data_IF_188444392843
#
_entry.id   IF_188444392843
#
_cell.length_a   1.000
_cell.length_b   1.000
_cell.length_c   1.000
_cell.angle_alpha   90.00
_cell.angle_beta   90.00
_cell.angle_gamma   90.00
#
_symmetry.space_group_name_H-M   'P 1'
#
loop_
_entity.id
_entity.type
_entity.pdbx_description
1 polymer ?
#
# COMPACT_ATOMS: atom_id res chain seq x y z
N UNK A 1 7.31 -12.92 7.33
CA UNK A 1 6.42 -13.04 6.68
C UNK A 1 5.66 -12.22 6.04
N UNK A 2 4.81 -11.80 4.39
CA UNK A 2 4.60 -10.70 4.48
C UNK A 2 3.05 -10.67 4.55
N UNK A 3 3.05 -9.38 5.73
CA UNK A 3 1.83 -9.08 6.12
C UNK A 3 1.40 -7.57 5.72
N UNK A 4 1.73 -7.22 4.61
CA UNK A 4 1.55 -5.58 4.50
C UNK A 4 0.27 -5.35 4.15
N UNK A 5 -0.55 -6.09 3.27
CA UNK A 5 -2.12 -6.21 2.70
C UNK A 5 -2.82 -6.54 4.34
N UNK A 6 -2.50 -7.19 4.25
CA UNK A 6 -3.44 -7.84 5.77
C UNK A 6 -3.57 -6.63 6.96
N UNK A 7 -2.10 -5.98 7.28
CA UNK A 7 -1.94 -4.69 7.55
C UNK A 7 -3.21 -3.15 7.10
N UNK A 8 -3.37 -3.40 6.02
CA UNK A 8 -3.95 -2.15 5.20
C UNK A 8 -5.65 -2.63 5.13
N UNK A 9 -6.12 -4.02 5.36
CA UNK A 9 -7.04 -4.54 5.73
C UNK A 9 -7.89 -4.27 6.92
N UNK A 10 -6.44 -4.30 8.05
CA UNK A 10 -6.82 -3.90 9.32
C UNK A 10 -7.17 -2.71 9.80
N UNK A 11 -6.36 -1.77 8.95
CA UNK A 11 -6.43 -0.27 9.20
C UNK A 11 -7.47 -0.02 8.63
N UNK A 12 -8.37 -0.81 7.48
CA UNK A 12 -9.47 -0.10 6.92
C UNK A 12 -10.60 -0.68 8.03
N UNK A 13 -10.52 -2.02 8.47
CA UNK A 13 -11.49 -2.54 9.56
C UNK A 13 -11.66 -1.38 10.64
N UNK A 14 -10.41 -1.16 11.42
CA UNK A 14 -10.27 -0.43 12.42
C UNK A 14 -11.05 1.34 12.44
N UNK A 15 -11.10 1.59 11.01
CA UNK A 15 -11.78 2.46 10.40
C UNK A 15 -13.13 2.40 10.12
N UNK A 16 -13.78 1.42 10.53
CA UNK A 16 -15.22 1.04 10.53
C UNK A 16 -15.21 0.58 8.89
N UNK A 17 -14.63 0.38 7.81
CA UNK A 17 -14.64 -0.28 6.68
C UNK A 17 -14.92 -2.02 6.28
N UNK A 18 -15.65 -2.08 5.66
CA UNK A 18 -15.84 -3.62 5.49
C UNK A 18 -15.21 -4.10 4.53
N UNK A 19 -14.18 -3.43 3.72
CA UNK A 19 -13.66 -3.94 2.77
C UNK A 19 -11.97 -2.76 2.49
N UNK A 20 -11.06 -3.61 2.17
CA UNK A 20 -11.05 -4.30 1.64
C UNK A 20 -10.14 -5.32 3.11
N UNK A 21 -10.64 -6.66 2.56
CA UNK A 21 -10.37 -8.18 3.62
C UNK A 21 -9.49 -8.55 2.50
N UNK A 22 -8.16 -8.53 2.42
CA UNK A 22 -7.44 -9.82 1.86
C UNK A 22 -5.65 -9.95 2.85
N UNK A 23 -5.24 -11.01 2.62
CA UNK A 23 -3.59 -10.72 2.77
C UNK A 23 -3.09 -11.17 1.78
N UNK A 24 -3.53 -10.62 0.47
CA UNK A 24 -2.78 -11.23 -0.72
C UNK A 24 -2.44 -9.74 -1.35
N UNK A 25 -1.55 -9.17 -1.17
CA UNK A 25 -1.35 -7.33 -2.40
C UNK A 25 -1.67 -7.20 -3.72
N UNK A 26 -2.20 -8.10 -4.68
CA UNK A 26 -2.61 -7.69 -6.13
C UNK A 26 -3.93 -7.84 -5.72
N UNK A 27 -4.66 -8.36 -4.45
CA UNK A 27 -6.18 -8.42 -4.69
C UNK A 27 -6.83 -6.97 -3.92
N UNK A 28 -5.62 -6.30 -3.63
CA UNK A 28 -5.84 -4.35 -3.44
C UNK A 28 -6.28 -3.71 -4.58
N UNK A 29 -6.19 -4.04 -5.77
CA UNK A 29 -6.00 -3.98 -6.94
C UNK A 29 -7.41 -4.15 -7.75
N UNK A 30 -8.59 -4.34 -7.95
CA UNK A 30 -9.55 -4.38 -8.87
C UNK A 30 -9.50 -3.52 -9.76
N UNK A 31 -9.87 -3.77 -10.85
CA UNK A 31 -9.71 -2.66 -11.99
C UNK A 31 -10.50 -1.33 -11.53
N UNK A 32 -11.75 -1.73 -11.33
CA UNK A 32 -13.06 -0.90 -10.80
C UNK A 32 -12.57 0.57 -9.53
N UNK A 33 -11.42 -0.12 -8.56
CA UNK A 33 -10.82 0.43 -7.43
C UNK A 33 -9.27 1.35 -8.23
N UNK A 34 -8.58 1.16 -8.98
CA UNK A 34 -7.49 1.84 -9.58
C UNK A 34 -7.81 3.31 -9.98
N UNK A 35 -6.93 4.03 -9.47
CA UNK A 35 -6.97 5.27 -9.55
C UNK A 35 -5.59 6.24 -9.96
N UNK A 36 -5.74 7.29 -10.41
CA UNK A 36 -4.44 7.78 -11.56
C UNK A 36 -3.73 8.64 -10.56
N UNK A 37 -4.29 9.33 -9.36
CA UNK A 37 -3.87 10.55 -8.73
C UNK A 37 -3.79 9.82 -7.31
N UNK A 38 -2.70 10.15 -6.66
CA UNK A 38 -2.87 9.63 -4.61
C UNK A 38 -3.55 10.93 -4.20
N UNK A 39 -3.96 10.13 -3.44
CA UNK A 39 -5.02 11.32 -2.10
C UNK A 39 -4.59 10.40 -0.44
N UNK A 40 -4.87 11.14 0.30
CA UNK A 40 -4.61 10.17 1.91
C UNK A 40 -5.82 9.75 1.83
N UNK A 41 -5.61 7.93 2.49
CA UNK A 41 -6.32 7.15 3.26
C UNK A 41 -6.55 6.27 1.77
N UNK A 42 -6.19 6.32 0.32
CA UNK A 42 -5.81 5.51 -0.58
C UNK A 42 -4.84 4.34 -0.38
N UNK A 43 -5.15 3.34 -0.93
CA UNK A 43 -3.61 1.81 -1.00
C UNK A 43 -2.87 2.14 -2.04
N UNK A 44 -1.71 1.97 -2.26
CA UNK A 44 -0.62 2.22 -2.91
C UNK A 44 0.12 0.96 -2.70
N UNK A 45 0.52 1.09 -4.03
CA UNK A 45 1.16 -0.46 -4.24
C UNK A 45 2.70 -0.62 -5.23
N UNK A 46 3.44 -1.39 -4.87
CA UNK A 46 4.51 -1.28 -5.82
C UNK A 46 4.98 -3.06 -6.15
N UNK A 47 5.48 -3.01 -7.97
CA UNK A 47 5.27 -3.86 -8.37
C UNK A 47 6.73 -4.29 -8.28
N UNK A 48 7.11 -5.28 -8.36
CA UNK A 48 8.22 -6.28 -7.82
C UNK A 48 8.24 -7.37 -8.98
N UNK A 49 9.35 -6.78 -9.97
CA UNK A 49 9.55 -7.50 -11.47
C UNK A 49 9.95 -8.96 -11.29
N UNK A 50 10.75 -9.38 -10.36
CA UNK A 50 11.43 -10.75 -9.98
C UNK A 50 9.56 -11.86 -9.96
N UNK A 51 8.70 -11.00 -8.95
CA UNK A 51 7.35 -11.53 -8.97
C UNK A 51 6.57 -11.10 -9.58
N UNK A 52 6.98 -10.59 -10.74
CA UNK A 52 5.64 -9.99 -11.78
C UNK A 52 4.51 -9.59 -11.30
N UNK A 53 4.51 -8.84 -10.30
CA UNK A 53 3.43 -8.95 -9.47
C UNK A 53 3.29 -7.01 -8.50
N UNK A 54 2.22 -7.26 -7.97
CA UNK A 54 2.18 -5.89 -6.67
C UNK A 54 2.45 -7.02 -5.74
N UNK A 55 3.79 -6.68 -5.14
CA UNK A 55 4.37 -7.24 -4.01
C UNK A 55 4.32 -6.89 -2.94
N UNK A 56 4.19 -5.80 -2.77
CA UNK A 56 4.17 -4.86 -1.47
C UNK A 56 3.03 -3.50 -1.12
N UNK A 57 2.82 -3.20 -0.29
CA UNK A 57 1.15 -2.06 -0.28
C UNK A 57 1.53 -1.38 1.12
N UNK A 58 0.82 -0.11 0.95
CA UNK A 58 0.67 0.50 2.37
C UNK A 58 -0.23 1.97 1.77
N UNK A 59 -0.46 2.45 3.17
CA UNK A 59 -1.32 3.26 2.85
C UNK A 59 -0.63 4.81 2.54
N UNK A 60 -1.22 5.60 1.56
CA UNK A 60 -1.16 7.12 1.80
C UNK A 60 -1.28 8.25 2.57
N UNK A 61 -1.02 8.22 3.93
CA UNK A 61 -1.11 9.22 4.26
C UNK A 61 -0.76 11.42 4.07
N UNK A 62 -0.29 11.35 3.01
CA UNK A 62 -0.32 12.87 2.70
C UNK A 62 0.57 12.41 1.32
N UNK A 63 0.44 13.58 0.31
CA UNK A 63 0.81 14.06 -0.66
C UNK A 63 1.68 15.69 -0.62
N UNK A 64 2.94 15.63 -1.00
CA UNK A 64 3.61 16.74 -1.34
C UNK A 64 4.67 16.98 -2.43
N UNK A 65 3.94 17.48 -3.59
CA UNK A 65 4.08 17.70 -5.06
C UNK A 65 4.47 16.13 -5.03
N UNK A 66 5.71 15.80 -5.84
CA UNK A 66 6.12 14.58 -6.26
C UNK A 66 6.27 13.21 -5.41
N UNK A 67 6.20 13.40 -4.30
CA UNK A 67 6.41 12.33 -3.25
C UNK A 67 5.14 12.25 -2.21
N UNK A 68 4.91 11.01 -2.23
CA UNK A 68 3.86 10.77 -1.31
C UNK A 68 4.29 10.18 -0.06
N UNK A 69 3.77 10.56 1.01
CA UNK A 69 4.17 9.99 2.61
C UNK A 69 3.26 9.08 2.66
N UNK A 70 3.78 7.41 3.54
CA UNK A 70 3.00 6.59 3.32
C UNK A 70 3.13 5.52 5.03
N UNK A 71 2.10 5.07 5.30
CA UNK A 71 2.42 3.79 5.93
C UNK A 71 2.29 2.91 5.62
N UNK A 72 3.57 1.71 5.86
CA UNK A 72 3.62 0.38 5.12
C UNK A 72 4.22 -0.47 6.43
N UNK A 73 3.40 -1.86 6.35
CA UNK A 73 3.88 -3.13 7.47
C UNK A 73 4.23 -3.74 6.47
N UNK A 74 4.92 -4.25 7.58
CA UNK A 74 5.90 -5.54 6.97
C UNK A 74 7.22 -5.41 6.20
N UNK A 75 7.81 -4.42 6.92
CA UNK A 75 8.44 -3.02 5.90
C UNK A 75 10.03 -2.66 7.26
N UNK A 76 11.26 -2.59 6.20
CA UNK A 76 12.54 -2.51 7.24
C UNK A 76 12.93 -1.05 6.83
N UNK A 77 14.13 -0.84 7.24
CA UNK A 77 14.75 0.49 6.78
C UNK A 77 15.43 0.62 4.84
N UNK A 78 15.50 -0.66 4.76
CA UNK A 78 15.58 -1.46 3.33
C UNK A 78 14.34 -1.47 2.33
N UNK A 79 13.37 -1.12 2.88
CA UNK A 79 12.07 -1.75 1.91
C UNK A 79 12.01 -2.91 1.76
N UNK A 80 12.06 -4.37 2.60
CA UNK A 80 12.28 -5.43 2.34
C UNK A 80 10.79 -6.17 2.77
N UNK A 81 10.69 -7.15 2.15
CA UNK A 81 9.17 -7.96 2.32
C UNK A 81 9.58 -8.88 3.64
N UNK A 82 10.80 -8.68 4.66
CA UNK A 82 11.36 -9.60 5.38
C UNK A 82 11.07 -8.77 6.73
N UNK A 83 10.94 -7.37 6.69
CA UNK A 83 10.96 -6.54 7.47
C UNK A 83 9.67 -6.78 9.03
N UNK A 84 9.69 -6.08 9.84
CA UNK A 84 9.18 -6.88 11.43
C UNK A 84 8.45 -5.25 11.80
N UNK A 85 8.23 -4.46 11.16
CA UNK A 85 7.90 -3.22 11.83
C UNK A 85 6.61 -2.53 10.64
N UNK A 86 5.96 -1.82 11.53
CA UNK A 86 5.01 -0.70 10.66
C UNK A 86 5.99 0.54 10.56
N UNK A 87 6.32 1.15 9.30
CA UNK A 87 7.64 2.29 9.44
C UNK A 87 6.46 3.59 8.21
N UNK A 88 6.64 4.71 8.99
CA UNK A 88 6.81 5.94 7.82
C UNK A 88 7.42 5.24 6.57
N UNK A 89 7.08 5.59 5.58
CA UNK A 89 8.17 6.59 4.47
C UNK A 89 7.49 7.23 3.41
N UNK A 90 8.96 8.04 2.85
CA UNK A 90 8.53 9.00 1.97
C UNK A 90 8.76 8.42 0.35
N UNK A 91 7.80 8.44 -0.19
CA UNK A 91 7.92 7.67 -1.82
C UNK A 91 7.77 8.58 -2.73
N UNK A 92 8.66 8.81 -4.00
CA UNK A 92 8.51 9.22 -5.63
C UNK A 92 7.25 8.59 -5.73
N UNK A 93 6.45 9.48 -6.62
CA UNK A 93 5.02 8.73 -7.42
C UNK A 93 5.61 7.55 -8.41
N UNK A 94 6.96 8.16 -9.09
CA UNK A 94 7.26 7.32 -10.25
C UNK A 94 7.30 5.38 -9.57
N UNK A 95 7.85 5.45 -8.16
CA UNK A 95 8.31 4.30 -7.60
C UNK A 95 7.48 3.62 -7.47
N UNK A 96 5.30 4.03 -7.58
CA UNK A 96 4.40 3.62 -6.36
C UNK A 96 3.62 2.70 -8.30
N UNK A 97 3.59 1.83 -8.22
CA UNK A 97 2.93 1.06 -9.75
C UNK A 97 1.61 1.25 -9.50
N UNK A 98 0.51 1.59 -8.64
CA UNK A 98 -0.53 1.67 -7.97
C UNK A 98 -1.01 2.31 -7.24
N UNK A 99 -2.56 2.95 -7.71
CA UNK A 99 -3.50 3.29 -6.56
C UNK A 99 -4.83 3.08 -6.35
N UNK A 100 -5.22 2.73 -5.34
CA UNK A 100 -6.37 2.32 -5.25
C UNK A 100 -7.17 2.76 -4.13
N UNK A 101 -8.70 3.27 -4.21
CA UNK A 101 -9.17 4.53 -3.74
C UNK A 101 -10.27 3.18 -3.40
N UNK A 102 -10.37 2.71 -1.38
CA UNK A 102 -11.50 1.46 -1.37
C UNK A 102 -12.25 2.84 -0.50
N UNK A 103 -12.10 4.05 -0.23
CA UNK A 103 -13.57 5.03 0.36
C UNK A 103 -14.70 4.83 -0.77
#
# INVERSE_FOLDING_TARGET
MAWCAAFCSWCFGQAGYKAPKTAWSPALFPPGRIVKAALPGMVMGLYFPSLRRIAHCGIVIGVKGEWCETVEGNTNVAGSREGDAVMRKLRHKRTIAKYADWL
#
